data_IF_105040385171
#
_entry.id   IF_105040385171
#
_cell.length_a   1.000
_cell.length_b   1.000
_cell.length_c   1.000
_cell.angle_alpha   90.00
_cell.angle_beta   90.00
_cell.angle_gamma   90.00
#
_symmetry.space_group_name_H-M   'P 1'
#
loop_
_entity.id
_entity.type
_entity.pdbx_description
1 polymer ?
#
# COMPACT_ATOMS: atom_id res chain seq x y z
N UNK A 1 -4.98 -6.53 7.74
CA UNK A 1 -4.60 -6.77 5.76
C UNK A 1 -4.15 -8.22 5.93
N UNK A 2 -2.97 -8.26 6.31
CA UNK A 2 -1.95 -10.06 5.96
C UNK A 2 -2.94 -10.57 6.60
N UNK A 3 -3.34 -10.43 8.16
CA UNK A 3 -3.43 -11.92 9.17
C UNK A 3 -4.82 -12.50 8.24
N UNK A 4 -5.46 -11.44 8.01
CA UNK A 4 -6.80 -11.90 7.59
C UNK A 4 -7.37 -12.66 6.31
N UNK A 5 -5.74 -11.89 5.08
CA UNK A 5 -5.82 -12.67 3.85
C UNK A 5 -5.79 -14.04 4.10
N UNK A 6 -4.40 -14.41 5.04
CA UNK A 6 -3.25 -15.67 5.67
C UNK A 6 -4.72 -16.81 6.19
N UNK A 7 -5.86 -15.76 6.95
CA UNK A 7 -7.19 -17.00 8.00
C UNK A 7 -7.71 -17.64 6.15
N UNK A 8 -7.72 -16.30 5.67
CA UNK A 8 -9.04 -16.89 4.24
C UNK A 8 -8.12 -17.96 3.20
N UNK A 9 -6.49 -18.60 3.84
CA UNK A 9 -6.05 -19.72 2.83
C UNK A 9 -4.91 -18.87 1.68
N UNK A 10 -4.93 -17.48 1.13
CA UNK A 10 -4.90 -16.68 0.36
C UNK A 10 -3.18 -16.94 0.91
N UNK A 11 -2.42 -17.31 -0.39
CA UNK A 11 -1.04 -17.24 -0.84
C UNK A 11 -0.61 -15.41 -0.42
N UNK A 12 0.49 -15.21 0.33
CA UNK A 12 0.96 -13.67 0.08
C UNK A 12 1.97 -13.25 0.08
N UNK A 13 2.22 -12.50 -0.76
CA UNK A 13 3.36 -12.01 -1.07
C UNK A 13 3.50 -10.50 -0.55
N UNK A 14 4.02 -10.05 0.40
CA UNK A 14 3.95 -8.12 0.93
C UNK A 14 4.68 -7.88 0.47
N UNK A 15 4.09 -6.85 -0.54
CA UNK A 15 5.08 -6.13 -1.12
C UNK A 15 5.03 -4.32 -0.40
N UNK A 16 6.25 -3.97 0.31
CA UNK A 16 6.23 -2.58 0.82
C UNK A 16 6.06 -2.87 2.23
N UNK A 17 5.90 -4.06 2.83
CA UNK A 17 5.90 -4.67 4.50
C UNK A 17 7.00 -2.95 5.34
N UNK A 18 7.58 -3.19 4.82
CA UNK A 18 8.87 -1.78 5.49
C UNK A 18 8.27 -0.58 5.15
N UNK A 19 7.93 -0.35 4.58
CA UNK A 19 7.52 1.25 3.70
C UNK A 19 6.38 1.82 4.37
N UNK A 20 6.84 3.05 5.10
CA UNK A 20 6.16 3.79 5.51
C UNK A 20 5.57 5.41 5.05
N UNK A 21 4.30 5.17 4.74
CA UNK A 21 3.83 6.42 3.45
C UNK A 21 3.94 7.98 4.20
N UNK A 22 4.29 7.69 5.99
CA UNK A 22 4.11 9.17 6.85
C UNK A 22 5.32 9.16 6.47
N UNK A 23 6.89 8.74 6.46
CA UNK A 23 8.07 8.42 7.03
C UNK A 23 8.72 8.84 5.44
N UNK A 24 8.20 8.06 4.43
CA UNK A 24 8.32 8.51 3.57
C UNK A 24 8.49 9.62 1.88
N UNK A 25 9.09 10.39 2.07
CA UNK A 25 8.56 11.82 1.47
C UNK A 25 8.25 11.49 -0.36
N UNK A 26 8.45 10.17 -0.93
CA UNK A 26 8.24 9.87 -2.33
C UNK A 26 7.13 9.76 -2.13
N UNK A 27 5.55 9.68 -1.03
CA UNK A 27 4.73 9.30 -1.10
C UNK A 27 3.60 10.18 -0.52
N UNK A 28 2.47 10.38 -1.23
CA UNK A 28 1.65 11.17 -0.72
C UNK A 28 1.20 10.37 0.86
N UNK A 29 0.51 11.02 2.27
CA UNK A 29 0.19 10.52 2.94
C UNK A 29 -0.79 11.98 3.69
N UNK A 30 -1.97 11.28 3.81
CA UNK A 30 -2.97 12.11 4.31
C UNK A 30 -2.87 12.42 5.82
N UNK A 31 -1.98 11.88 6.64
CA UNK A 31 -1.57 12.28 8.53
C UNK A 31 -0.40 12.84 8.07
N UNK A 32 0.01 13.08 6.82
CA UNK A 32 1.50 14.12 6.81
C UNK A 32 0.90 15.81 6.35
N UNK A 33 0.00 15.45 5.37
CA UNK A 33 -0.63 16.32 4.04
C UNK A 33 -2.21 16.89 4.75
N UNK A 34 -2.65 16.13 5.01
CA UNK A 34 -4.13 16.41 5.70
C UNK A 34 -5.35 16.10 3.59
N UNK A 35 -5.64 17.40 3.99
CA UNK A 35 -6.57 17.71 3.11
C UNK A 35 -5.94 17.84 1.51
N UNK A 36 -4.64 18.40 1.63
CA UNK A 36 -3.86 18.53 0.57
C UNK A 36 -2.83 17.24 -0.01
N UNK A 37 -3.11 16.14 0.90
CA UNK A 37 -2.57 15.07 0.21
C UNK A 37 -3.57 14.64 -1.03
N UNK A 38 -1.95 13.97 -1.75
CA UNK A 38 -2.88 13.44 -3.31
C UNK A 38 -2.78 12.24 -3.40
N UNK A 39 -3.36 11.30 -3.76
CA UNK A 39 -4.03 9.75 -3.98
C UNK A 39 -2.64 8.76 -4.80
N UNK A 40 -2.34 8.02 -4.60
CA UNK A 40 -1.86 6.75 -5.15
C UNK A 40 -2.79 5.79 -5.64
N UNK A 41 -2.29 5.40 -7.01
CA UNK A 41 -3.13 4.31 -8.28
C UNK A 41 -1.92 2.84 -7.22
N UNK A 42 -2.64 2.09 -7.26
CA UNK A 42 -1.95 1.02 -7.18
C UNK A 42 -2.83 0.30 -8.58
N UNK A 43 -1.73 -0.25 -9.74
CA UNK A 43 -2.22 -0.95 -11.03
C UNK A 43 -1.73 -2.37 -11.51
N UNK A 44 -2.28 -3.79 -11.61
CA UNK A 44 -1.43 -4.71 -11.87
C UNK A 44 -2.19 -4.92 -13.11
N UNK A 45 -1.54 -5.21 -14.18
CA UNK A 45 -1.92 -5.61 -15.43
C UNK A 45 -1.34 -6.86 -15.51
N UNK A 46 -2.26 -8.47 -16.44
CA UNK A 46 -1.54 -9.33 -17.20
C UNK A 46 -1.61 -9.13 -18.12
N UNK A 47 0.03 -8.97 -18.70
CA UNK A 47 -0.08 -9.09 -20.24
C UNK A 47 0.02 -10.60 -20.63
N UNK A 48 -0.04 -11.07 -22.18
CA UNK A 48 -0.81 -12.00 -22.75
C UNK A 48 1.04 -11.86 -23.45
#
# INVERSE_FOLDING_TARGET
MVSQLRELGVTVHDIGRDVCTIEDDRFWSHRRQGDRAGRMGAVVVLRH
#
